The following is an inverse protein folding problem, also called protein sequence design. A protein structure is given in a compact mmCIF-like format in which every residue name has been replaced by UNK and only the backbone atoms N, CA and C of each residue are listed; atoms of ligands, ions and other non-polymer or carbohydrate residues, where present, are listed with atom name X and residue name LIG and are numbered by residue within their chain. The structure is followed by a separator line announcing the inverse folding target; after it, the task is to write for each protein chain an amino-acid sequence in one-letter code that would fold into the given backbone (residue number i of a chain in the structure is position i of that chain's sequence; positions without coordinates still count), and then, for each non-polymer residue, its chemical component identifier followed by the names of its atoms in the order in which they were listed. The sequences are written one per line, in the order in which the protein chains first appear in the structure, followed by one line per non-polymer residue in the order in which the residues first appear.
data_IF_525933892573
#
_entry.id   IF_525933892573
#
_cell.length_a   1.000
_cell.length_b   1.000
_cell.length_c   1.000
_cell.angle_alpha   90.00
_cell.angle_beta   90.00
_cell.angle_gamma   90.00
#
_symmetry.space_group_name_H-M   'P 1'
#
loop_
_entity.id
_entity.type
_entity.pdbx_description
1 polymer ?
#
# COMPACT_ATOMS: atom_id res chain seq x y z
N UNK A 1 -3.27 64.84 -24.18
CA UNK A 1 -4.71 65.04 -23.83
C UNK A 1 -4.78 63.67 -22.88
N UNK A 2 -4.79 63.68 -21.46
CA UNK A 2 -5.23 62.47 -21.08
C UNK A 2 -6.48 62.90 -20.34
N UNK A 3 -7.90 62.25 -20.53
CA UNK A 3 -8.85 62.22 -20.87
C UNK A 3 -9.55 61.82 -19.04
N UNK A 4 -10.24 62.61 -18.29
CA UNK A 4 -10.87 62.57 -17.44
C UNK A 4 -11.85 61.36 -17.02
N UNK A 5 -11.58 60.60 -16.59
CA UNK A 5 -12.09 59.04 -16.24
C UNK A 5 -13.58 59.38 -14.95
N UNK A 6 -14.63 59.14 -15.61
CA UNK A 6 -15.55 59.64 -14.86
C UNK A 6 -15.93 58.97 -13.47
N UNK A 7 -16.44 60.11 -12.71
CA UNK A 7 -17.03 59.67 -11.23
C UNK A 7 -18.37 59.03 -11.09
N UNK A 8 -17.96 57.67 -11.10
CA UNK A 8 -19.18 56.82 -10.85
C UNK A 8 -20.19 57.33 -9.64
N UNK A 9 -21.29 58.28 -9.54
CA UNK A 9 -21.75 58.51 -8.95
C UNK A 9 -23.25 56.83 -8.45
N UNK A 10 -22.75 56.41 -7.45
CA UNK A 10 -23.38 55.49 -6.41
C UNK A 10 -24.83 56.10 -6.00
N UNK A 11 -24.68 57.49 -5.64
CA UNK A 11 -26.31 57.72 -5.05
C UNK A 11 -27.46 57.44 -6.27
N UNK A 12 -27.44 57.96 -7.23
CA UNK A 12 -28.41 57.49 -8.18
C UNK A 12 -28.66 56.68 -8.91
N UNK A 13 -27.78 55.30 -8.20
CA UNK A 13 -27.58 53.92 -8.46
C UNK A 13 -28.82 53.77 -7.85
N UNK A 14 -28.59 53.80 -6.06
CA UNK A 14 -29.38 53.57 -4.99
C UNK A 14 -30.77 54.21 -5.15
N UNK A 15 -30.80 55.53 -5.50
CA UNK A 15 -32.58 55.72 -6.09
C UNK A 15 -33.17 55.20 -7.08
N UNK A 16 -32.70 54.96 -8.43
CA UNK A 16 -32.86 54.26 -9.17
C UNK A 16 -34.01 52.84 -8.73
N UNK A 17 -32.90 52.15 -7.97
CA UNK A 17 -32.76 50.87 -7.55
C UNK A 17 -34.21 50.86 -6.51
N UNK A 18 -34.17 51.76 -5.58
CA UNK A 18 -34.83 51.79 -4.61
C UNK A 18 -36.33 52.33 -5.18
N UNK A 19 -36.73 53.23 -6.39
CA UNK A 19 -37.50 53.38 -7.09
C UNK A 19 -38.45 52.36 -8.34
N UNK A 20 -37.14 51.41 -8.63
CA UNK A 20 -37.73 50.14 -9.22
C UNK A 20 -38.45 48.97 -8.56
N UNK A 21 -37.58 49.23 -6.87
CA UNK A 21 -38.19 47.71 -6.48
C UNK A 21 -39.52 48.46 -5.95
N UNK A 22 -39.89 49.70 -5.71
CA UNK A 22 -40.81 50.98 -5.20
C UNK A 22 -42.01 49.78 -6.40
N UNK A 23 -42.05 50.37 -7.48
CA UNK A 23 -42.66 50.53 -8.76
C UNK A 23 -43.54 49.40 -9.25
N UNK A 24 -42.17 48.16 -8.71
CA UNK A 24 -42.46 46.63 -9.26
C UNK A 24 -42.09 45.37 -8.59
N UNK A 25 -42.68 46.03 -7.18
CA UNK A 25 -42.60 44.88 -6.35
C UNK A 25 -41.87 42.78 -6.75
N UNK A 26 -43.27 42.95 -7.58
CA UNK A 26 -43.28 41.62 -8.08
C UNK A 26 -41.49 41.27 -9.04
N UNK A 27 -41.81 41.90 -9.96
CA UNK A 27 -40.56 41.95 -10.75
C UNK A 27 -39.02 41.52 -9.84
N UNK A 28 -39.27 42.83 -8.73
CA UNK A 28 -38.01 42.84 -7.83
C UNK A 28 -38.07 41.35 -7.31
N UNK A 29 -39.04 40.79 -6.55
CA UNK A 29 -38.94 39.72 -5.91
C UNK A 29 -38.42 38.62 -6.67
N UNK A 30 -38.67 38.41 -8.12
CA UNK A 30 -38.53 37.59 -8.91
C UNK A 30 -37.25 37.13 -9.11
N UNK A 31 -36.79 38.23 -9.06
CA UNK A 31 -35.26 38.72 -9.86
C UNK A 31 -34.45 38.21 -8.96
N UNK A 32 -34.45 38.62 -7.65
CA UNK A 32 -34.08 37.86 -6.37
C UNK A 32 -33.98 36.56 -6.30
N UNK A 33 -35.38 36.05 -6.40
CA UNK A 33 -35.67 34.45 -6.53
C UNK A 33 -34.61 33.81 -7.24
N UNK A 34 -34.78 34.31 -9.05
CA UNK A 34 -33.80 33.86 -9.62
C UNK A 34 -32.25 34.27 -9.34
N UNK A 35 -31.56 34.87 -8.91
CA UNK A 35 -30.71 35.20 -8.50
C UNK A 35 -30.21 34.41 -7.84
N UNK A 36 -30.91 33.97 -6.86
CA UNK A 36 -30.81 32.92 -5.59
C UNK A 36 -30.53 31.75 -5.69
N UNK A 37 -31.72 31.47 -6.76
CA UNK A 37 -31.60 30.24 -8.03
C UNK A 37 -30.51 29.75 -8.94
N UNK A 38 -30.17 30.68 -9.41
CA UNK A 38 -28.99 30.69 -10.75
C UNK A 38 -27.49 30.61 -9.34
N UNK A 39 -27.35 31.29 -8.57
CA UNK A 39 -26.06 31.31 -7.07
C UNK A 39 -26.15 29.88 -6.67
N UNK A 40 -27.36 29.30 -6.26
CA UNK A 40 -27.58 27.97 -5.73
C UNK A 40 -27.27 26.74 -6.40
N UNK A 41 -27.99 26.74 -7.99
CA UNK A 41 -27.76 25.81 -8.98
C UNK A 41 -26.21 25.60 -9.42
N UNK A 42 -25.06 27.11 -9.53
CA UNK A 42 -23.86 27.39 -9.50
C UNK A 42 -23.46 26.30 -8.81
N UNK A 43 -23.90 26.78 -7.43
CA UNK A 43 -23.07 26.39 -5.88
C UNK A 43 -23.23 24.93 -6.33
N UNK A 44 -24.19 24.13 -6.26
CA UNK A 44 -24.58 22.76 -6.49
C UNK A 44 -23.86 22.33 -7.53
N UNK A 45 -23.80 22.99 -9.10
CA UNK A 45 -22.85 22.37 -9.87
C UNK A 45 -21.15 22.52 -9.23
N UNK A 46 -21.00 23.47 -8.64
CA UNK A 46 -19.46 23.46 -8.39
C UNK A 46 -19.52 22.23 -7.39
N UNK A 47 -20.47 22.04 -6.75
CA UNK A 47 -20.06 21.18 -5.66
C UNK A 47 -20.08 19.68 -5.99
N UNK A 48 -21.24 19.15 -6.20
CA UNK A 48 -21.22 17.94 -7.75
C UNK A 48 -20.20 17.56 -8.54
N UNK A 49 -19.44 18.70 -9.02
CA UNK A 49 -17.87 18.33 -9.83
C UNK A 49 -16.84 18.39 -9.10
N UNK A 50 -16.72 18.47 -8.23
CA UNK A 50 -15.60 18.36 -7.15
C UNK A 50 -15.08 17.03 -7.04
N UNK A 51 -13.66 17.57 -7.94
CA UNK A 51 -13.40 15.69 -8.18
C UNK A 51 -12.75 15.02 -7.01
N UNK A 52 -12.49 13.94 -6.62
CA UNK A 52 -12.11 13.16 -5.96
C UNK A 52 -11.32 13.95 -4.57
N UNK A 53 -10.21 13.69 -5.14
CA UNK A 53 -9.03 14.38 -4.27
C UNK A 53 -9.42 15.88 -3.12
N UNK A 54 -10.14 16.52 -3.93
CA UNK A 54 -10.66 17.64 -3.29
C UNK A 54 -12.03 17.43 -2.28
N UNK A 55 -12.69 16.23 -2.29
CA UNK A 55 -13.68 15.74 -1.54
C UNK A 55 -12.74 15.41 -0.27
N UNK A 56 -11.91 14.31 -0.64
CA UNK A 56 -10.94 13.96 0.37
C UNK A 56 -10.04 14.62 1.17
N UNK A 57 -9.77 15.83 0.77
CA UNK A 57 -9.10 16.73 1.10
C UNK A 57 -9.96 17.94 2.04
N UNK A 58 -10.97 17.83 2.29
CA UNK A 58 -12.20 18.52 2.97
C UNK A 58 -12.68 17.57 4.02
N UNK A 59 -12.30 16.23 3.99
CA UNK A 59 -12.85 15.10 4.94
C UNK A 59 -11.65 15.03 5.40
N UNK A 60 -10.92 14.84 5.57
CA UNK A 60 -9.31 15.33 6.07
C UNK A 60 -9.63 16.50 7.12
N UNK A 61 -9.81 17.67 6.56
CA UNK A 61 -9.76 18.70 6.75
C UNK A 61 -11.19 19.56 8.52
N UNK A 62 -11.93 18.24 8.16
CA UNK A 62 -13.13 18.30 8.76
C UNK A 62 -12.70 17.84 10.08
N UNK A 63 -11.15 17.15 10.34
CA UNK A 63 -10.71 16.64 11.48
C UNK A 63 -9.91 16.76 11.94
N UNK A 64 -9.39 16.65 13.46
CA UNK A 64 -8.23 17.31 14.09
C UNK A 64 -6.57 16.18 13.89
N UNK A 65 -6.99 14.91 13.64
CA UNK A 65 -6.16 14.07 14.30
C UNK A 65 -6.71 12.79 13.51
N UNK A 66 -6.04 12.22 12.20
CA UNK A 66 -6.40 10.80 11.71
C UNK A 66 -4.93 9.71 12.24
N UNK A 67 -5.71 8.59 11.76
CA UNK A 67 -4.91 7.10 12.13
C UNK A 67 -4.74 6.55 10.66
N UNK A 68 -3.55 6.69 9.78
CA UNK A 68 -3.62 6.34 8.58
C UNK A 68 -3.37 4.70 8.78
N UNK A 69 -4.13 3.50 8.64
CA UNK A 69 -4.33 2.53 8.88
C UNK A 69 -3.66 1.64 7.45
N UNK A 70 -2.42 1.28 7.49
CA UNK A 70 -2.24 -0.10 6.10
C UNK A 70 -2.46 -1.56 6.50
N UNK A 71 -2.94 -2.07 5.49
CA UNK A 71 -3.20 -3.65 5.84
C UNK A 71 -1.76 -4.31 6.66
N UNK A 72 -2.09 -5.28 7.28
CA UNK A 72 -1.13 -6.43 7.80
C UNK A 72 0.09 -6.75 7.24
N UNK A 73 1.55 -6.45 7.38
CA UNK A 73 2.46 -6.77 6.90
C UNK A 73 2.22 -6.02 5.31
N UNK A 74 2.73 -4.40 5.72
CA UNK A 74 2.13 -3.60 4.50
C UNK A 74 3.35 -3.72 3.48
N UNK A 75 3.25 -3.73 1.97
CA UNK A 75 3.97 -3.53 0.96
C UNK A 75 4.31 -2.28 0.51
N UNK A 76 5.05 -2.03 -0.41
CA UNK A 76 5.51 -0.68 -1.06
C UNK A 76 4.02 0.37 -1.22
N UNK A 77 3.14 -0.37 -1.72
CA UNK A 77 1.98 0.12 -2.41
C UNK A 77 1.10 1.18 -1.17
N UNK A 78 0.80 -0.04 -0.09
CA UNK A 78 0.50 0.88 0.89
C UNK A 78 1.22 1.62 1.98
N UNK A 79 2.32 1.60 2.01
CA UNK A 79 3.82 2.52 2.32
C UNK A 79 3.07 3.62 1.64
N UNK A 80 3.34 4.12 0.77
CA UNK A 80 3.50 4.96 -0.25
C UNK A 80 2.00 5.46 -0.02
N UNK A 81 0.87 4.75 -0.48
CA UNK A 81 -0.34 5.32 -0.27
C UNK A 81 -0.61 6.33 0.89
N UNK A 82 -0.12 5.46 2.20
CA UNK A 82 -0.77 6.13 3.42
C UNK A 82 0.87 7.45 4.14
N UNK A 83 1.72 7.28 3.15
CA UNK A 83 2.64 8.40 3.40
C UNK A 83 1.85 9.80 2.63
N UNK A 84 1.45 9.16 1.47
CA UNK A 84 0.72 10.25 0.56
C UNK A 84 -0.77 10.70 1.25
N UNK A 85 -1.47 9.87 1.82
CA UNK A 85 -2.46 10.89 2.40
C UNK A 85 -2.35 11.66 4.02
N UNK A 86 -1.25 10.55 4.18
CA UNK A 86 -0.17 11.90 5.72
C UNK A 86 0.05 12.94 5.27
N UNK A 87 0.63 13.45 3.95
CA UNK A 87 1.20 14.34 3.63
C UNK A 87 0.36 15.78 2.91
N UNK A 88 -1.20 14.77 2.53
CA UNK A 88 -2.15 16.20 1.99
C UNK A 88 -2.61 16.21 3.57
N UNK A 89 -2.91 15.29 4.81
CA UNK A 89 -3.48 15.49 5.91
C UNK A 89 -2.86 16.62 6.42
N UNK A 90 -1.43 16.53 6.63
CA UNK A 90 -0.87 17.37 7.53
C UNK A 90 -1.00 19.23 6.24
N UNK A 91 -1.02 19.21 5.09
CA UNK A 91 -1.27 20.34 4.33
C UNK A 91 -2.52 21.12 4.32
N UNK A 92 -3.64 20.24 5.00
CA UNK A 92 -5.05 21.08 5.27
C UNK A 92 -5.17 21.33 7.07
N UNK A 93 -3.96 20.88 7.88
CA UNK A 93 -3.97 21.21 9.17
C UNK A 93 -4.65 19.99 9.93
N UNK A 94 -4.60 19.01 9.68
CA UNK A 94 -5.21 17.61 9.97
C UNK A 94 -3.49 16.74 10.54
N UNK A 95 -3.65 16.16 11.94
CA UNK A 95 -1.99 15.41 12.49
C UNK A 95 -2.73 14.05 12.24
N UNK A 96 -1.68 13.50 10.90
CA UNK A 96 -1.80 12.04 10.70
C UNK A 96 -0.69 11.33 11.70
N UNK A 97 -1.28 9.93 11.85
CA UNK A 97 0.01 8.79 12.46
C UNK A 97 -0.27 7.70 11.78
N UNK A 98 0.84 7.25 11.18
CA UNK A 98 0.92 5.96 10.17
C UNK A 98 0.52 4.99 10.86
N UNK A 99 0.23 4.15 10.88
CA UNK A 99 0.10 2.79 12.03
C UNK A 99 -0.22 1.38 10.91
N UNK A 100 0.17 0.13 11.06
CA UNK A 100 -0.05 -1.04 10.48
C UNK A 100 0.26 -2.34 11.46
N UNK A 101 -0.31 -3.63 11.30
CA UNK A 101 0.01 -4.70 12.00
C UNK A 101 0.88 -5.58 11.07
N UNK A 102 1.56 -6.65 12.48
CA UNK A 102 2.32 -7.41 11.84
C UNK A 102 3.72 -6.84 11.31
N UNK A 103 4.46 -7.49 10.65
CA UNK A 103 5.46 -6.99 10.56
C UNK A 103 6.41 -6.67 9.02
N UNK A 104 7.30 -5.53 8.80
CA UNK A 104 7.67 -5.30 7.56
C UNK A 104 9.44 -6.29 7.67
N UNK A 105 8.73 -7.40 6.78
CA UNK A 105 10.08 -8.06 6.74
C UNK A 105 10.90 -8.07 5.14
N UNK A 106 9.52 -8.00 4.08
CA UNK A 106 10.45 -7.91 2.75
C UNK A 106 11.66 -7.27 2.70
N UNK A 107 12.97 -7.17 1.84
CA UNK A 107 14.17 -6.57 2.02
C UNK A 107 13.84 -5.21 1.03
N UNK A 108 12.88 -5.31 -0.11
CA UNK A 108 12.00 -3.88 -0.38
C UNK A 108 11.75 -3.05 0.58
N UNK A 109 10.65 -3.69 0.88
CA UNK A 109 9.82 -3.03 1.78
C UNK A 109 10.51 -2.33 3.35
N UNK A 110 11.87 -3.08 3.90
CA UNK A 110 12.49 -2.49 4.73
C UNK A 110 13.38 -0.96 4.56
N UNK A 111 14.16 -1.32 2.36
CA UNK A 111 14.55 -0.47 1.99
C UNK A 111 13.68 0.75 1.76
N UNK A 112 12.30 0.66 1.55
CA UNK A 112 11.43 1.76 1.30
C UNK A 112 11.35 2.42 2.79
N UNK A 113 11.26 1.68 3.72
CA UNK A 113 10.95 2.51 5.15
C UNK A 113 12.06 3.36 5.50
N UNK A 114 13.53 2.54 5.17
CA UNK A 114 14.38 2.88 5.63
C UNK A 114 15.20 4.02 4.62
N UNK A 115 14.82 3.97 3.76
CA UNK A 115 15.75 5.52 2.45
C UNK A 115 14.17 6.36 2.40
N UNK A 116 13.26 6.71 2.80
CA UNK A 116 12.13 7.19 3.08
C UNK A 116 12.10 7.72 4.54
N UNK A 117 12.74 6.98 5.40
CA UNK A 117 12.49 7.75 6.10
C UNK A 117 11.20 7.90 7.08
N UNK A 118 10.47 6.92 6.93
CA UNK A 118 9.59 6.15 7.82
C UNK A 118 9.26 6.15 9.03
N UNK A 119 8.35 7.12 9.70
CA UNK A 119 7.63 6.85 11.27
C UNK A 119 6.71 6.02 10.92
N UNK A 120 6.49 4.74 11.50
CA UNK A 120 5.37 4.28 11.28
C UNK A 120 4.89 3.72 12.50
N UNK A 121 3.87 3.03 13.16
CA UNK A 121 3.75 2.97 14.52
C UNK A 121 2.75 1.33 14.40
N UNK A 122 3.52 0.22 15.36
CA UNK A 122 3.19 -1.02 14.78
C UNK A 122 2.49 -1.16 15.90
N UNK A 123 0.78 -1.63 15.47
CA UNK A 123 -0.63 -1.92 16.46
C UNK A 123 -0.76 -3.69 16.45
N UNK A 124 -1.12 -3.78 18.03
CA UNK A 124 -1.66 -5.37 18.23
C UNK A 124 -2.75 -5.53 18.75
N UNK A 125 -3.46 -4.00 18.80
CA UNK A 125 -4.89 -3.75 19.59
C UNK A 125 -5.40 -2.83 18.98
N UNK A 126 -6.89 -2.95 19.04
CA UNK A 126 -7.72 -1.65 18.55
C UNK A 126 -7.53 -0.40 19.59
N UNK A 127 -7.13 -0.13 20.62
CA UNK A 127 -6.67 0.63 21.62
C UNK A 127 -5.55 1.27 21.70
N UNK A 128 -4.86 1.07 20.52
CA UNK A 128 -3.38 1.11 20.25
C UNK A 128 -3.72 2.29 19.46
N UNK A 129 -5.12 2.69 18.48
CA UNK A 129 -4.88 3.42 17.05
C UNK A 129 -4.79 4.53 17.98
N UNK A 130 -4.18 5.66 17.17
CA UNK A 130 -3.65 7.14 17.58
C UNK A 130 -5.07 8.12 17.40
N UNK A 131 -6.22 8.08 16.58
CA UNK A 131 -7.15 8.54 16.58
C UNK A 131 -8.08 7.62 16.24
N UNK A 132 -9.44 8.59 16.61
CA UNK A 132 -10.74 8.09 15.83
C UNK A 132 -11.20 8.07 15.05
N UNK A 133 -11.02 8.90 13.94
CA UNK A 133 -10.87 8.81 12.16
C UNK A 133 -10.05 7.98 12.04
N UNK A 134 -10.23 6.72 11.38
CA UNK A 134 -9.19 5.83 10.76
C UNK A 134 -9.33 5.94 9.33
N UNK A 135 -8.45 6.12 8.50
CA UNK A 135 -8.30 6.03 7.31
C UNK A 135 -7.31 4.38 6.52
N UNK A 136 -8.45 3.98 6.48
CA UNK A 136 -7.77 2.76 5.21
C UNK A 136 -7.04 3.14 3.98
N UNK A 137 -5.71 2.60 3.63
CA UNK A 137 -5.31 3.05 2.54
C UNK A 137 -5.08 1.25 1.94
N UNK A 138 -5.32 1.41 0.31
CA UNK A 138 -4.37 -0.04 0.22
C UNK A 138 -5.21 -1.62 0.85
N UNK A 139 -6.56 -1.17 1.21
CA UNK A 139 -7.31 -2.32 1.91
C UNK A 139 -8.78 -1.67 1.97
N UNK A 140 -9.62 -2.20 2.28
CA UNK A 140 -11.38 -1.51 2.34
C UNK A 140 -12.00 -2.38 3.93
N UNK A 141 -10.98 -3.44 4.52
CA UNK A 141 -11.54 -4.26 5.88
C UNK A 141 -10.23 -4.23 6.53
N UNK A 142 -10.96 -3.68 8.36
CA UNK A 142 -9.77 -3.39 9.33
C UNK A 142 -9.57 -5.25 9.59
N UNK A 143 -7.98 -5.63 9.74
CA UNK A 143 -7.59 -6.73 10.09
C UNK A 143 -6.29 -7.19 10.73
N UNK A 144 -6.04 -8.14 11.59
CA UNK A 144 -4.61 -7.96 11.92
C UNK A 144 -3.96 -8.28 13.07
N UNK A 145 -4.68 -7.54 14.03
CA UNK A 145 -4.76 -7.07 14.73
C UNK A 145 -6.12 -7.16 16.07
N UNK A 146 -6.01 -7.10 17.61
CA UNK A 146 -7.16 -8.12 18.32
C UNK A 146 -8.31 -6.43 18.27
N UNK A 147 -9.46 -7.12 17.97
CA UNK A 147 -10.40 -6.21 17.83
C UNK A 147 -10.82 -5.40 17.25
N UNK A 148 -10.26 -5.52 15.41
CA UNK A 148 -10.00 -4.93 14.08
C UNK A 148 -11.57 -5.36 13.89
N UNK A 149 -12.51 -6.21 13.86
CA UNK A 149 -13.82 -5.72 13.47
C UNK A 149 -14.44 -4.39 14.16
N UNK A 150 -14.30 -3.99 15.37
CA UNK A 150 -14.67 -2.90 16.08
C UNK A 150 -14.33 -1.38 15.46
N UNK A 151 -13.59 -1.74 14.36
CA UNK A 151 -13.10 -0.75 13.69
C UNK A 151 -14.44 0.46 12.77
N UNK A 152 -14.58 1.22 12.60
CA UNK A 152 -15.58 2.04 11.76
C UNK A 152 -14.13 2.74 10.92
N UNK A 153 -14.34 2.58 9.68
CA UNK A 153 -13.30 3.52 9.08
C UNK A 153 -13.71 5.04 8.75
N UNK A 154 -13.51 5.86 8.94
CA UNK A 154 -13.87 7.07 8.76
C UNK A 154 -13.60 7.40 6.92
N UNK A 155 -12.79 6.51 6.72
CA UNK A 155 -12.27 6.87 5.21
C UNK A 155 -11.50 5.76 4.48
N UNK A 156 -11.84 5.29 3.38
CA UNK A 156 -11.36 4.17 2.92
C UNK A 156 -10.79 4.72 1.50
N UNK A 157 -10.03 4.40 0.85
CA UNK A 157 -9.20 4.52 -0.34
C UNK A 157 -8.73 2.96 -0.66
N UNK A 158 -8.93 2.21 -1.27
CA UNK A 158 -8.24 1.47 -1.96
C UNK A 158 -8.48 0.84 -3.84
N UNK A 159 -7.89 -0.47 -4.08
CA UNK A 159 -7.91 -0.42 -5.70
C UNK A 159 -8.12 -2.48 -5.53
N UNK A 160 -8.67 -2.40 -4.37
CA UNK A 160 -9.13 -4.15 -4.46
C UNK A 160 -10.18 -4.48 -4.22
N UNK A 161 -10.88 -5.25 -5.17
CA UNK A 161 -12.42 -5.44 -4.85
C UNK A 161 -12.78 -5.37 -3.57
N UNK A 162 -13.85 -4.95 -2.94
CA UNK A 162 -14.44 -5.18 -1.41
C UNK A 162 -15.47 -4.44 -1.73
N UNK A 163 -16.22 -4.44 -0.42
CA UNK A 163 -17.38 -3.58 0.04
C UNK A 163 -17.77 -2.49 0.51
N UNK A 164 -15.76 -2.83 1.53
CA UNK A 164 -15.56 -1.54 2.53
C UNK A 164 -15.92 -0.66 2.54
N UNK A 165 -16.60 0.39 3.11
CA UNK A 165 -16.80 1.43 2.97
C UNK A 165 -16.51 2.51 4.10
N UNK A 166 -16.01 3.93 4.16
CA UNK A 166 -15.55 4.37 5.24
C UNK A 166 -17.01 5.37 5.41
N UNK A 167 -17.27 6.30 6.62
CA UNK A 167 -18.39 7.13 7.38
C UNK A 167 -18.28 8.35 6.14
N UNK A 168 -17.22 9.11 5.98
CA UNK A 168 -17.01 10.47 5.59
C UNK A 168 -17.01 10.14 3.84
N UNK A 169 -16.13 9.14 3.79
CA UNK A 169 -15.15 8.93 2.41
C UNK A 169 -14.50 7.75 2.02
N UNK A 170 -15.44 7.54 0.81
CA UNK A 170 -15.10 5.53 0.29
C UNK A 170 -14.53 6.07 -1.62
N UNK A 171 -13.41 5.93 -1.89
CA UNK A 171 -13.33 6.19 -3.09
C UNK A 171 -12.53 4.24 -3.03
N UNK A 172 -12.94 3.54 -4.02
CA UNK A 172 -12.50 2.14 -4.46
C UNK A 172 -12.69 1.73 -6.04
N UNK A 173 -11.71 1.66 -6.69
CA UNK A 173 -11.06 2.21 -7.86
C UNK A 173 -10.52 0.57 -8.29
N UNK A 174 -11.32 -0.82 -8.47
CA UNK A 174 -10.70 -1.54 -9.01
C UNK A 174 -10.33 -2.03 -10.17
N UNK A 175 -10.11 -0.82 -11.56
CA UNK A 175 -9.75 -0.82 -12.51
C UNK A 175 -8.62 -0.14 -12.72
N UNK A 176 -7.82 0.24 -11.40
CA UNK A 176 -6.37 1.28 -10.71
C UNK A 176 -5.69 0.07 -10.87
N UNK A 177 -4.33 0.02 -11.36
CA UNK A 177 -3.17 -0.84 -10.65
C UNK A 177 -2.40 -0.71 -9.21
N UNK A 178 -2.70 0.13 -8.86
CA UNK A 178 -2.10 0.75 -7.46
C UNK A 178 -3.21 1.75 -6.79
N UNK A 179 -3.18 1.60 -5.76
CA UNK A 179 -4.03 2.82 -4.39
C UNK A 179 -2.97 4.02 -4.85
N UNK A 180 -1.52 3.99 -4.64
CA UNK A 180 -0.78 4.89 -4.97
C UNK A 180 -1.29 5.88 -6.17
N UNK A 181 -1.78 5.29 -7.39
CA UNK A 181 -1.70 5.90 -8.39
C UNK A 181 -3.67 7.16 -8.29
N UNK A 182 -4.31 5.95 -7.46
CA UNK A 182 -5.40 6.87 -6.62
C UNK A 182 -4.57 8.28 -5.86
N UNK A 183 -3.95 7.92 -5.24
CA UNK A 183 -3.99 9.11 -4.20
C UNK A 183 -2.55 10.27 -5.17
N UNK A 184 -2.42 10.02 -6.35
CA UNK A 184 -1.76 10.85 -7.01
C UNK A 184 -2.47 11.63 -7.59
N UNK A 185 -3.64 11.24 -8.12
CA UNK A 185 -4.73 12.07 -8.65
C UNK A 185 -5.42 12.53 -7.78
N UNK A 186 -5.38 11.98 -6.07
CA UNK A 186 -5.97 13.83 -5.10
C UNK A 186 -4.94 14.92 -5.32
N UNK A 187 -3.68 14.28 -6.08
CA UNK A 187 -2.74 15.44 -5.78
C UNK A 187 -2.82 16.70 -6.71
N UNK A 188 -3.31 15.69 -7.82
CA UNK A 188 -3.57 16.42 -8.83
C UNK A 188 -4.59 17.21 -9.12
N UNK A 189 -5.73 16.73 -8.34
CA UNK A 189 -6.91 17.10 -8.50
C UNK A 189 -6.89 18.32 -7.49
N UNK A 190 -6.30 18.55 -5.98
CA UNK A 190 -6.43 20.01 -5.73
C UNK A 190 -5.16 20.96 -6.21
N UNK A 191 -4.48 20.23 -6.81
CA UNK A 191 -3.62 21.36 -7.84
C UNK A 191 -2.37 21.24 -7.33
N UNK A 192 -1.64 20.58 -6.45
CA UNK A 192 -0.57 20.27 -5.95
C UNK A 192 0.65 20.12 -7.47
N UNK A 193 1.88 19.96 -6.54
CA UNK A 193 3.00 20.07 -7.49
C UNK A 193 4.03 19.23 -6.91
N UNK A 194 4.64 18.21 -7.66
CA UNK A 194 6.22 17.58 -7.13
C UNK A 194 6.35 18.63 -7.19
N UNK A 195 7.50 18.49 -5.85
CA UNK A 195 8.80 19.49 -5.61
C UNK A 195 10.26 18.65 -5.83
N UNK A 196 10.52 19.02 -7.02
CA UNK A 196 12.04 17.95 -7.18
C UNK A 196 13.19 18.38 -5.83
N UNK A 197 14.11 16.66 -6.10
CA UNK A 197 14.52 16.62 -4.93
C UNK A 197 15.61 17.75 -4.83
N UNK A 198 15.92 18.46 -5.40
CA UNK A 198 16.97 19.46 -5.52
C UNK A 198 16.20 21.09 -4.85
N UNK A 199 15.25 21.16 -4.55
CA UNK A 199 14.16 22.24 -4.71
C UNK A 199 13.39 22.11 -3.10
N UNK A 200 12.96 23.42 -2.04
CA UNK A 200 12.14 23.22 -1.28
C UNK A 200 10.97 23.29 -1.57
N UNK A 201 9.90 23.33 -1.15
CA UNK A 201 8.21 23.06 -1.19
C UNK A 201 8.20 24.90 -1.33
N UNK A 202 8.54 25.82 -0.67
CA UNK A 202 8.47 26.87 -0.36
C UNK A 202 9.00 27.39 -1.87
N UNK A 203 9.91 27.19 -2.57
CA UNK A 203 10.04 27.15 -3.94
C UNK A 203 9.38 27.60 -5.05
N UNK A 204 8.13 26.05 -4.61
CA UNK A 204 7.00 25.38 -5.52
C UNK A 204 6.36 27.01 -5.69
N UNK A 205 5.27 27.64 -6.36
CA UNK A 205 4.40 28.31 -6.65
C UNK A 205 2.87 27.60 -6.67
N UNK A 206 2.85 26.76 -5.47
CA UNK A 206 1.62 25.74 -5.68
C UNK A 206 1.11 25.73 -3.61
N UNK A 207 -0.39 26.07 -3.79
CA UNK A 207 -0.71 25.72 -2.49
C UNK A 207 -0.76 24.58 -1.91
N UNK A 208 -0.65 23.76 -2.37
CA UNK A 208 -0.60 22.21 -2.24
C UNK A 208 1.28 21.53 -3.04
N UNK A 209 1.83 20.60 -2.20
CA UNK A 209 2.92 19.88 -2.76
C UNK A 209 3.11 18.59 -2.34
N UNK A 210 3.80 17.85 -3.78
CA UNK A 210 4.13 16.67 -3.50
C UNK A 210 5.85 16.91 -3.16
N UNK A 211 6.41 16.91 -1.49
CA UNK A 211 7.33 16.92 -1.36
C UNK A 211 8.35 15.48 -2.04
N UNK A 212 9.43 14.90 -2.23
CA UNK A 212 10.34 14.59 -2.93
C UNK A 212 10.01 12.75 -2.58
N UNK A 213 10.25 12.91 -1.38
CA UNK A 213 10.06 11.74 -0.93
C UNK A 213 8.66 10.75 -0.68
N UNK A 214 7.72 11.45 -0.74
CA UNK A 214 6.12 11.39 -1.01
C UNK A 214 6.07 10.44 -2.51
N UNK A 215 6.85 11.78 -3.70
CA UNK A 215 6.53 11.55 -5.04
C UNK A 215 7.53 10.20 -5.70
N UNK A 216 8.45 9.90 -4.56
CA UNK A 216 9.45 8.35 -4.73
C UNK A 216 8.68 7.40 -4.62
N UNK A 217 8.16 7.56 -3.11
CA UNK A 217 7.29 6.31 -2.83
C UNK A 217 5.99 6.08 -3.25
N UNK A 218 5.03 6.71 -3.75
CA UNK A 218 3.91 7.31 -4.71
C UNK A 218 4.24 6.33 -5.80
N UNK A 219 5.60 6.52 -6.73
CA UNK A 219 6.10 6.02 -8.08
C UNK A 219 6.23 4.66 -7.54
N UNK A 220 6.91 4.43 -6.63
CA UNK A 220 7.85 3.08 -6.32
C UNK A 220 6.53 1.88 -6.05
N UNK A 221 5.38 2.44 -5.22
CA UNK A 221 3.99 1.84 -5.24
C UNK A 221 3.31 1.08 -5.96
N UNK A 222 3.36 2.39 -7.10
CA UNK A 222 2.45 2.40 -8.58
C UNK A 222 3.98 1.19 -9.43
N UNK A 223 4.97 1.30 -9.25
CA UNK A 223 5.73 0.18 -9.71
C UNK A 223 5.47 -1.28 -9.53
N UNK A 224 5.54 -1.43 -7.87
CA UNK A 224 5.80 -2.17 -7.27
C UNK A 224 4.44 -3.48 -7.73
N UNK A 225 3.19 -3.20 -7.55
CA UNK A 225 1.53 -3.54 -7.88
C UNK A 225 1.55 -3.64 -9.11
N UNK A 226 2.02 -2.75 -10.10
CA UNK A 226 1.85 -3.02 -11.88
C UNK A 226 2.86 -3.83 -12.53
N UNK A 227 3.78 -4.76 -11.59
CA UNK A 227 5.07 -5.06 -12.31
C UNK A 227 5.84 -4.35 -13.04
N UNK A 228 6.27 -3.27 -12.72
CA UNK A 228 7.28 -1.69 -13.16
C UNK A 228 6.23 -1.82 -14.11
N UNK A 229 4.69 -1.12 -14.66
CA UNK A 229 3.71 -1.04 -15.10
C UNK A 229 4.06 -2.14 -16.53
N UNK A 230 4.21 -3.10 -16.50
CA UNK A 230 4.19 -4.26 -17.71
C UNK A 230 3.03 -5.19 -17.81
N UNK A 231 1.99 -5.00 -15.83
CA UNK A 231 1.21 -5.82 -15.88
C UNK A 231 0.37 -5.47 -14.81
N UNK A 232 -1.22 -5.55 -14.83
CA UNK A 232 -2.33 -4.67 -14.25
C UNK A 232 -2.20 -3.44 -14.11
N UNK A 233 -1.55 -2.80 -14.60
CA UNK A 233 -1.92 -1.28 -15.01
C UNK A 233 -3.00 -1.04 -16.30
N UNK A 234 -3.25 0.05 -15.88
CA UNK A 234 -4.14 1.29 -16.36
C UNK A 234 -3.81 2.52 -17.28
N UNK A 235 -4.21 3.35 -17.72
CA UNK A 235 -3.87 4.70 -18.14
C UNK A 235 -3.66 5.32 -17.07
N UNK A 236 -4.64 5.34 -15.91
CA UNK A 236 -4.32 6.04 -15.28
C UNK A 236 -2.53 5.84 -14.27
N UNK A 237 -2.49 4.95 -14.18
CA UNK A 237 -1.23 4.77 -13.11
C UNK A 237 0.21 5.20 -14.00
N UNK A 238 0.37 4.74 -15.54
CA UNK A 238 0.94 5.93 -16.45
C UNK A 238 1.25 7.44 -15.93
N UNK A 239 -0.44 7.79 -16.05
CA UNK A 239 -0.52 9.27 -16.21
C UNK A 239 -0.30 9.81 -14.99
N UNK A 240 -0.16 9.16 -13.69
CA UNK A 240 0.06 9.27 -11.95
C UNK A 240 1.18 8.94 -12.11
N UNK A 241 2.62 8.09 -12.62
CA UNK A 241 3.87 8.09 -12.64
C UNK A 241 4.30 9.18 -13.34
N UNK A 242 3.93 9.68 -14.39
CA UNK A 242 4.32 10.72 -15.67
C UNK A 242 4.14 11.92 -14.56
N UNK A 243 2.94 12.46 -13.90
CA UNK A 243 2.52 13.39 -12.93
C UNK A 243 3.48 13.35 -11.69
N UNK A 244 3.88 12.20 -11.12
CA UNK A 244 4.69 12.58 -9.45
C UNK A 244 6.48 12.41 -9.79
N UNK A 245 6.65 12.12 -11.42
CA UNK A 245 8.08 12.14 -12.01
C UNK A 245 8.75 13.04 -11.41
N UNK A 246 8.73 14.15 -12.04
CA UNK A 246 9.79 15.52 -11.79
C UNK A 246 9.84 15.78 -10.28
N UNK A 247 9.17 14.90 -9.03
CA UNK A 247 9.44 15.19 -7.84
C UNK A 247 10.13 13.95 -7.33
N UNK A 248 10.81 12.98 -8.48
CA UNK A 248 11.42 11.65 -7.74
C UNK A 248 12.48 11.93 -7.67
N UNK A 249 13.14 11.51 -6.40
CA UNK A 249 14.49 11.18 -5.98
C UNK A 249 14.89 9.86 -6.83
N UNK A 250 16.03 9.93 -7.74
CA UNK A 250 16.32 8.55 -8.55
C UNK A 250 17.21 7.82 -7.93
N UNK A 251 17.99 8.47 -6.87
CA UNK A 251 19.05 7.75 -5.96
C UNK A 251 17.92 6.87 -5.04
N UNK A 252 16.83 7.31 -4.75
CA UNK A 252 16.30 7.05 -3.65
C UNK A 252 15.48 5.91 -4.25
N UNK A 253 15.35 5.47 -5.22
CA UNK A 253 14.51 4.76 -5.95
C UNK A 253 15.13 4.18 -6.41
N UNK A 254 16.02 4.29 -6.80
CA UNK A 254 17.31 2.57 -7.21
C UNK A 254 17.27 2.37 -5.72
N UNK A 255 17.94 2.52 -4.65
CA UNK A 255 18.24 1.94 -3.46
C UNK A 255 17.02 1.35 -2.96
N UNK A 256 15.77 1.78 -3.24
CA UNK A 256 14.49 1.65 -2.94
C UNK A 256 14.00 -0.30 -3.48
N UNK A 257 14.61 0.21 -5.02
CA UNK A 257 14.59 -0.79 -6.17
C UNK A 257 15.27 -1.95 -5.97
N UNK A 258 17.00 -1.77 -5.52
CA UNK A 258 17.57 -2.39 -5.98
C UNK A 258 18.57 -2.50 -4.19
N UNK A 259 17.39 -3.19 -3.06
CA UNK A 259 18.38 -2.91 -1.71
C UNK A 259 19.46 -3.99 -1.95
N UNK A 260 20.65 -3.86 -0.93
CA UNK A 260 21.80 -4.12 -1.18
C UNK A 260 21.33 -5.46 -0.64
N UNK A 261 21.72 -7.30 -0.46
CA UNK A 261 21.94 -8.00 -0.06
C UNK A 261 22.91 -8.49 0.71
N UNK A 262 22.72 -9.23 2.18
CA UNK A 262 24.00 -9.51 3.12
C UNK A 262 24.52 -10.93 2.22
N UNK A 263 25.47 -10.98 2.59
CA UNK A 263 26.40 -12.50 2.68
C UNK A 263 25.66 -12.97 2.66
N UNK A 264 25.39 -13.41 3.49
CA UNK A 264 24.42 -14.88 4.00
C UNK A 264 23.09 -15.08 3.30
N UNK A 265 22.69 -13.75 2.82
CA UNK A 265 21.29 -13.86 2.07
C UNK A 265 21.78 -14.70 0.30
N UNK A 266 23.00 -14.10 -0.53
CA UNK A 266 23.43 -14.41 -1.23
C UNK A 266 24.09 -15.60 -1.19
N UNK A 267 24.75 -16.25 -0.32
CA UNK A 267 24.90 -17.54 -0.51
C UNK A 267 24.03 -18.74 -0.11
N UNK A 268 22.94 -18.23 0.74
CA UNK A 268 21.90 -18.95 0.78
C UNK A 268 21.44 -19.15 -0.59
N UNK A 269 21.19 -18.31 -1.81
CA UNK A 269 20.63 -18.18 -2.96
C UNK A 269 21.77 -19.04 -3.70
N UNK A 270 22.78 -18.66 -3.67
CA UNK A 270 23.29 -19.75 -4.37
C UNK A 270 24.00 -21.09 -3.69
N UNK A 271 22.96 -21.24 -2.69
CA UNK A 271 23.48 -22.69 -2.26
C UNK A 271 21.98 -23.32 -2.69
N UNK A 272 20.75 -22.65 -2.93
CA UNK A 272 19.56 -23.15 -3.26
C UNK A 272 19.62 -22.93 -4.90
N UNK A 273 20.25 -22.70 -5.53
CA UNK A 273 21.00 -22.77 -6.95
C UNK A 273 21.53 -23.63 -7.35
N UNK A 274 22.26 -24.08 -6.44
CA UNK A 274 23.86 -24.92 -7.20
C UNK A 274 22.87 -26.41 -6.63
N UNK A 275 22.15 -26.32 -5.52
CA UNK A 275 21.54 -28.02 -4.69
C UNK A 275 20.14 -28.10 -4.86
N UNK A 276 19.77 -27.63 -6.05
CA UNK A 276 17.96 -27.62 -6.44
C UNK A 276 18.39 -28.96 -6.79
N UNK A 277 17.25 -29.41 -6.61
CA UNK A 277 16.55 -30.68 -7.02
C UNK A 277 15.18 -30.44 -7.71
N UNK A 278 15.47 -30.64 -9.22
CA UNK A 278 14.34 -30.37 -9.74
C UNK A 278 13.48 -31.57 -10.97
N UNK A 279 12.12 -32.09 -10.35
CA UNK A 279 11.35 -33.45 -10.79
C UNK A 279 10.25 -32.48 -11.89
N UNK A 280 10.28 -32.88 -12.54
CA UNK A 280 9.07 -32.42 -13.89
C UNK A 280 9.22 -30.51 -13.80
N UNK A 281 7.67 -29.99 -13.38
CA UNK A 281 7.70 -28.54 -13.23
C UNK A 281 7.92 -28.11 -11.48
N UNK A 282 9.15 -28.90 -10.90
CA UNK A 282 9.09 -28.64 -9.22
C UNK A 282 10.28 -28.70 -8.91
N UNK A 283 10.97 -27.44 -8.07
CA UNK A 283 12.04 -27.49 -7.91
C UNK A 283 12.01 -27.72 -6.45
N UNK A 284 12.53 -27.99 -5.76
CA UNK A 284 12.99 -27.88 -3.90
C UNK A 284 14.64 -27.82 -4.46
N UNK A 285 14.88 -27.22 -2.85
CA UNK A 285 16.58 -27.13 -2.38
C UNK A 285 16.21 -26.99 -0.81
N UNK A 286 17.40 -27.91 -0.12
CA UNK A 286 17.84 -27.60 1.11
C UNK A 286 19.14 -26.70 1.67
N UNK A 287 19.07 -26.12 1.64
CA UNK A 287 20.29 -24.50 2.07
C UNK A 287 20.85 -25.16 3.28
N UNK A 288 20.60 -26.36 3.80
CA UNK A 288 21.00 -26.08 5.22
C UNK A 288 20.96 -25.21 6.21
N UNK A 289 21.81 -24.98 7.31
CA UNK A 289 22.50 -24.05 8.15
C UNK A 289 22.30 -23.34 7.75
N UNK A 290 21.81 -21.28 8.31
CA UNK A 290 21.39 -20.77 8.23
C UNK A 290 21.54 -19.93 9.54
N UNK A 291 22.06 -18.39 9.35
CA UNK A 291 21.98 -17.44 10.87
C UNK A 291 20.62 -16.74 10.08
N UNK A 292 20.09 -16.18 8.88
CA UNK A 292 18.94 -15.24 8.97
C UNK A 292 18.39 -16.22 8.05
N UNK A 293 17.09 -16.79 9.04
CA UNK A 293 15.63 -17.10 8.44
C UNK A 293 14.81 -16.51 7.21
N UNK A 294 14.85 -14.99 6.78
CA UNK A 294 14.82 -14.39 5.34
C UNK A 294 15.07 -14.48 4.54
N UNK A 295 16.52 -15.05 4.70
CA UNK A 295 17.33 -15.68 3.20
C UNK A 295 16.57 -16.96 2.60
N UNK A 296 15.24 -17.77 3.19
CA UNK A 296 14.77 -18.82 2.58
C UNK A 296 13.58 -18.34 1.77
N UNK A 297 12.53 -17.73 1.95
CA UNK A 297 11.92 -16.94 0.89
C UNK A 297 12.54 -16.45 -0.28
N UNK A 298 13.86 -15.54 -0.29
CA UNK A 298 14.54 -15.17 -1.49
C UNK A 298 14.94 -15.78 -1.91
N UNK A 299 15.80 -17.20 -1.59
CA UNK A 299 16.05 -18.28 -2.35
C UNK A 299 14.65 -19.13 -3.44
N UNK A 300 13.77 -19.02 -2.45
CA UNK A 300 12.66 -19.63 -3.24
C UNK A 300 12.03 -18.63 -4.71
N UNK A 301 12.46 -17.44 -4.26
CA UNK A 301 11.88 -16.02 -5.18
C UNK A 301 12.95 -16.74 -6.43
N UNK A 302 14.29 -17.11 -6.37
CA UNK A 302 15.42 -17.35 -6.87
C UNK A 302 14.75 -18.14 -7.79
N UNK A 303 14.47 -19.44 -7.41
CA UNK A 303 13.94 -20.73 -8.15
C UNK A 303 13.06 -21.18 -9.09
N UNK A 304 11.67 -20.07 -8.61
CA UNK A 304 10.79 -19.88 -8.99
C UNK A 304 10.56 -19.07 -10.56
N UNK A 305 11.79 -18.74 -10.99
CA UNK A 305 12.06 -18.02 -12.01
C UNK A 305 12.52 -19.00 -13.11
N UNK A 306 13.67 -20.15 -12.63
CA UNK A 306 13.73 -21.42 -13.40
C UNK A 306 12.94 -21.73 -14.43
N UNK A 307 12.90 -21.89 -15.56
CA UNK A 307 12.25 -22.19 -16.86
C UNK A 307 11.72 -23.04 -16.64
N UNK A 308 10.87 -23.63 -16.94
CA UNK A 308 10.22 -24.79 -16.80
C UNK A 308 9.78 -24.99 -15.22
N UNK A 309 9.91 -24.39 -14.35
CA UNK A 309 9.41 -24.91 -13.14
C UNK A 309 8.25 -23.93 -12.64
N UNK A 310 7.21 -24.39 -12.12
CA UNK A 310 5.87 -23.68 -12.00
C UNK A 310 5.54 -24.12 -10.54
N UNK A 311 6.58 -24.62 -9.45
CA UNK A 311 6.26 -24.80 -7.59
C UNK A 311 7.88 -24.25 -7.44
N UNK A 312 8.49 -23.25 -6.51
CA UNK A 312 9.62 -24.11 -5.94
C UNK A 312 9.33 -24.17 -4.64
N UNK A 313 9.90 -24.73 -3.29
CA UNK A 313 9.94 -24.93 -2.30
C UNK A 313 11.44 -24.89 -1.95
N UNK A 314 12.00 -23.92 -0.87
CA UNK A 314 13.26 -23.82 0.12
C UNK A 314 13.09 -24.05 1.13
N UNK A 315 13.79 -25.17 1.91
CA UNK A 315 14.35 -25.36 3.08
C UNK A 315 15.53 -25.10 3.55
N UNK A 316 15.42 -24.97 5.23
CA UNK A 316 16.77 -24.60 5.42
C UNK A 316 16.45 -24.54 7.33
N UNK A 317 17.95 -24.33 8.15
CA UNK A 317 18.12 -24.76 9.63
C UNK A 317 18.37 -23.33 10.05
N UNK A 318 17.62 -23.30 11.49
CA UNK A 318 18.38 -22.18 12.08
C UNK A 318 18.25 -22.75 13.63
N UNK A 319 19.08 -22.91 14.53
CA UNK A 319 18.99 -23.34 16.02
C UNK A 319 17.90 -24.88 16.06
N UNK A 320 18.20 -25.44 15.26
CA UNK A 320 17.89 -26.75 15.31
C UNK A 320 16.47 -26.92 14.73
N UNK A 321 15.88 -25.59 14.45
CA UNK A 321 14.30 -25.76 14.23
C UNK A 321 14.35 -25.90 12.43
N UNK A 322 13.78 -26.33 11.69
CA UNK A 322 13.40 -26.46 10.29
C UNK A 322 12.44 -25.43 9.57
N UNK A 323 12.72 -24.43 8.54
CA UNK A 323 11.95 -23.57 8.18
C UNK A 323 11.68 -23.76 6.41
N UNK A 324 10.90 -23.83 6.06
CA UNK A 324 9.76 -23.85 4.70
C UNK A 324 9.69 -22.67 3.82
N UNK A 325 10.05 -22.12 2.72
CA UNK A 325 9.31 -21.05 1.97
C UNK A 325 8.88 -21.42 1.10
N UNK A 326 7.58 -21.60 0.34
CA UNK A 326 7.24 -22.32 -1.49
C UNK A 326 6.81 -21.36 -2.35
N UNK A 327 6.50 -21.23 -3.25
CA UNK A 327 5.84 -20.34 -4.48
C UNK A 327 5.44 -21.09 -5.28
N UNK A 328 4.58 -20.61 -5.91
CA UNK A 328 3.98 -21.25 -6.56
C UNK A 328 3.09 -20.61 -8.14
N UNK A 329 3.60 -20.39 -9.52
CA UNK A 329 3.46 -19.94 -10.25
C UNK A 329 1.96 -20.81 -11.17
N UNK A 330 1.72 -21.75 -10.62
CA UNK A 330 0.62 -23.26 -11.12
C UNK A 330 -0.48 -22.56 -10.09
N UNK A 331 -2.15 -22.52 -10.46
CA UNK A 331 -3.03 -22.15 -9.77
C UNK A 331 -3.76 -23.22 -9.33
N UNK A 332 -3.51 -24.26 -9.67
CA UNK A 332 -3.90 -25.92 -9.42
C UNK A 332 -2.75 -26.18 -8.25
N UNK A 333 -1.87 -25.83 -7.61
CA UNK A 333 -0.66 -26.03 -6.75
C UNK A 333 -1.24 -24.79 -5.59
N UNK A 334 -1.75 -25.22 -4.34
CA UNK A 334 -2.29 -24.40 -3.73
C UNK A 334 -0.87 -24.36 -2.63
N UNK A 335 0.19 -23.38 -2.46
CA UNK A 335 1.18 -23.87 -2.24
C UNK A 335 1.00 -23.71 -0.33
N UNK A 336 0.29 -22.97 0.39
CA UNK A 336 0.01 -23.31 1.65
C UNK A 336 -0.52 -24.75 1.87
N UNK A 337 -1.95 -25.16 1.44
CA UNK A 337 -2.12 -26.47 1.92
C UNK A 337 -1.20 -27.26 1.34
N UNK A 338 -0.35 -27.16 0.27
CA UNK A 338 0.82 -28.34 0.01
C UNK A 338 1.80 -28.50 0.90
N UNK A 339 2.39 -27.33 1.57
CA UNK A 339 3.40 -27.51 2.49
C UNK A 339 2.42 -27.74 4.12
N UNK A 340 0.99 -27.50 4.13
CA UNK A 340 0.64 -28.05 5.13
C UNK A 340 0.43 -29.80 5.24
N UNK A 341 0.41 -29.89 3.93
CA UNK A 341 -0.23 -31.35 3.62
C UNK A 341 1.44 -32.19 3.86
N UNK A 342 2.73 -31.88 3.67
CA UNK A 342 3.74 -32.34 3.71
C UNK A 342 4.44 -32.39 5.10
N UNK A 343 4.05 -31.39 5.72
CA UNK A 343 4.50 -31.05 7.00
C UNK A 343 4.05 -31.89 8.03
N UNK A 344 2.54 -32.76 7.53
CA UNK A 344 1.68 -33.09 8.38
C UNK A 344 2.04 -34.50 9.33
N UNK A 345 3.06 -35.09 9.29
CA UNK A 345 3.92 -35.98 9.68
C UNK A 345 4.78 -35.57 10.65
N UNK A 346 5.47 -34.30 10.90
CA UNK A 346 6.49 -34.05 11.27
C UNK A 346 5.52 -33.26 12.93
N UNK A 347 6.40 -34.05 13.78
CA UNK A 347 5.87 -33.62 15.19
C UNK A 347 6.67 -32.09 15.16
N UNK A 348 5.56 -31.09 16.01
CA UNK A 348 5.61 -29.72 16.51
C UNK A 348 6.05 -28.87 14.90
N UNK A 349 5.33 -29.48 13.90
CA UNK A 349 5.24 -28.75 12.59
C UNK A 349 4.33 -27.42 12.96
N UNK A 350 4.34 -26.40 12.01
CA UNK A 350 3.20 -26.16 11.22
C UNK A 350 3.51 -25.16 9.97
N UNK A 351 2.65 -25.03 8.75
CA UNK A 351 2.30 -24.37 7.56
C UNK A 351 1.27 -23.92 7.35
N UNK A 352 1.38 -23.37 6.46
CA UNK A 352 0.28 -22.40 5.79
C UNK A 352 0.63 -21.07 4.62
N UNK A 353 -0.42 -20.85 4.40
CA UNK A 353 -0.13 -19.79 3.83
C UNK A 353 -1.57 -19.68 2.47
N UNK A 354 -1.26 -18.91 1.21
CA UNK A 354 -1.91 -18.56 0.22
C UNK A 354 -1.42 -19.62 -1.31
N UNK A 355 -2.68 -19.47 -2.10
CA UNK A 355 -2.08 -20.45 -3.16
C UNK A 355 -0.95 -19.85 -3.66
N UNK A 356 0.01 -18.73 -4.22
CA UNK A 356 0.78 -18.69 -4.28
C UNK A 356 2.22 -18.78 -3.57
N UNK A 357 1.82 -18.56 -2.57
CA UNK A 357 2.97 -18.40 -1.41
C UNK A 357 2.43 -19.25 0.15
N UNK A 358 3.78 -20.07 0.31
CA UNK A 358 3.58 -20.94 1.65
C UNK A 358 4.50 -20.69 2.65
N UNK A 359 4.64 -20.79 4.19
CA UNK A 359 5.45 -20.94 4.81
C UNK A 359 5.36 -22.11 5.83
N UNK A 360 6.38 -22.79 6.38
CA UNK A 360 6.38 -23.81 7.04
C UNK A 360 7.55 -23.93 8.31
N UNK A 361 7.53 -24.69 9.22
CA UNK A 361 8.42 -24.63 9.81
C UNK A 361 8.11 -25.84 10.92
N UNK A 362 9.33 -26.58 11.34
CA UNK A 362 9.00 -27.58 12.24
C UNK A 362 10.27 -27.64 13.33
N UNK A 363 9.36 -27.07 14.59
CA UNK A 363 10.21 -26.71 15.96
C UNK A 363 10.47 -28.08 16.10
N UNK A 364 12.31 -27.85 16.87
CA UNK A 364 12.73 -28.74 17.47
C UNK A 364 11.86 -28.71 18.97
N UNK A 365 11.37 -30.14 19.63
CA UNK A 365 10.83 -30.56 20.87
C UNK A 365 12.14 -29.74 21.71
N UNK A 366 10.99 -29.24 22.77
CA UNK A 366 12.35 -28.59 24.01
C UNK A 366 12.64 -30.12 24.65
N UNK A 367 14.08 -29.68 24.59
CA UNK A 367 14.99 -31.00 25.27
C UNK A 367 14.22 -31.45 26.57
N UNK A 368 13.06 -32.00 27.11
CA UNK A 368 12.65 -32.64 28.25
C UNK A 368 13.94 -33.61 28.35
N UNK A 369 14.46 -33.87 29.73
CA UNK A 369 15.05 -35.00 29.92
C UNK A 369 14.61 -36.18 29.42
N UNK A 370 14.73 -37.25 28.38
CA UNK A 370 14.91 -38.57 28.44
C UNK A 370 16.44 -38.70 27.24
N UNK A 371 16.97 -39.70 27.78
CA UNK A 371 18.30 -40.13 27.15
C UNK A 371 18.10 -40.74 25.64
N UNK A 372 17.42 -40.33 24.55
CA UNK A 372 17.19 -40.68 23.36
C UNK A 372 17.96 -39.99 22.75
N UNK A 373 18.67 -40.23 21.97
CA UNK A 373 18.89 -39.83 20.67
C UNK A 373 17.79 -38.91 19.85
N UNK A 374 17.23 -37.60 19.39
CA UNK A 374 16.55 -37.05 19.15
C UNK A 374 17.13 -37.19 18.03
N UNK A 375 16.70 -38.20 16.97
CA UNK A 375 17.26 -37.87 15.62
C UNK A 375 16.78 -36.92 14.95
N UNK A 376 17.74 -35.84 14.50
CA UNK A 376 17.71 -35.12 13.70
C UNK A 376 16.31 -35.64 12.16
N UNK A 377 15.92 -34.01 11.89
CA UNK A 377 14.51 -34.35 11.23
C UNK A 377 15.65 -35.12 9.71
N UNK A 378 14.93 -35.82 9.14
CA UNK A 378 15.92 -36.75 7.76
C UNK A 378 15.73 -36.18 6.51
N UNK A 379 16.53 -34.98 6.18
CA UNK A 379 16.12 -33.88 5.16
C UNK A 379 16.08 -34.51 4.19
N UNK A 380 16.12 -35.88 3.56
CA UNK A 380 16.23 -36.54 2.66
C UNK A 380 14.73 -36.85 2.26
N UNK A 381 14.24 -37.49 3.43
CA UNK A 381 12.62 -37.62 3.22
C UNK A 381 11.65 -36.63 3.65
N UNK A 382 12.59 -35.31 3.96
CA UNK A 382 11.18 -33.95 4.08
C UNK A 382 11.72 -33.48 2.34
N UNK A 383 12.16 -33.79 1.75
CA UNK A 383 12.46 -33.28 0.46
C UNK A 383 11.34 -34.48 -0.41
N UNK A 384 11.85 -35.78 -0.15
CA UNK A 384 10.28 -36.25 -0.66
C UNK A 384 8.85 -36.07 -0.24
N UNK A 385 8.88 -35.91 0.92
CA UNK A 385 7.18 -35.23 1.25
C UNK A 385 6.78 -34.56 0.58
N UNK A 386 7.66 -33.10 0.51
CA UNK A 386 7.55 -32.14 -0.67
C UNK A 386 7.17 -32.19 -1.70
N UNK A 387 7.86 -32.89 -2.41
CA UNK A 387 7.34 -33.51 -3.70
C UNK A 387 6.56 -34.16 -3.99
N UNK A 388 6.18 -35.56 -3.33
CA UNK A 388 4.76 -35.83 -2.89
C UNK A 388 3.51 -34.92 -2.98
N UNK A 389 3.52 -33.88 -2.00
CA UNK A 389 2.68 -32.82 -1.69
C UNK A 389 2.59 -32.05 -3.20
N UNK A 390 3.82 -31.81 -3.80
CA UNK A 390 3.71 -30.39 -5.09
C UNK A 390 3.02 -31.80 -5.88
N UNK A 391 3.17 -32.87 -6.22
CA UNK A 391 2.39 -33.93 -7.48
C UNK A 391 0.88 -34.26 -6.89
N UNK A 392 0.75 -33.78 -5.47
CA UNK A 392 -1.03 -34.32 -5.21
C UNK A 392 -1.30 -35.94 -4.89
N UNK A 393 -0.05 -36.58 -4.32
CA UNK A 393 0.27 -37.68 -4.38
C UNK A 393 -0.03 -37.99 -2.66
N UNK A 394 -0.98 -36.93 -1.81
CA UNK A 394 -1.45 -37.02 -0.24
C UNK A 394 -2.81 -37.28 -0.26
#
# INVERSE_FOLDING_TARGET
MVGSVGQFDSGEVFESVGSFVSTHPEMAAAIVVGLGTLALAIYAAIRFKRPMGARFAEALEDVDEVAVLMHPNPDPDAMAAAIGVACLAEQVGTKPTIQFAGQIRHQENRAFRTVLDLDLDAIDHVSDLAAEAVVLVDHNTPRGFAGAEGVLPYAVVDHHPGDGTGEAFTDVRTDYGACSSIIAEYFRDVGAKPVPPDMHASEVNSTYTVPSQVATGLVYGILTDTKHLTAGCSSADFDAAGYLFPGVNEDHLDRIANPEVSREVLEAKARAIAGRDVRGPFAVADIGTLSNVDAIPQAADELIQLEGVTAAVVCGERDGNVYLSGRSRDDRVHMGRTLEAALTDYRGSSAGGHARMGGGQILRPDTVADGGNGNGIARDELIEDIFEALTGDI
#
